data_IF_623520897555
#
_entry.id   IF_623520897555
#
_cell.length_a   1.000
_cell.length_b   1.000
_cell.length_c   1.000
_cell.angle_alpha   90.00
_cell.angle_beta   90.00
_cell.angle_gamma   90.00
#
_symmetry.space_group_name_H-M   'P 1'
#
loop_
_entity.id
_entity.type
_entity.pdbx_description
1 polymer ?
#
# COMPACT_ATOMS: atom_id res chain seq x y z
N UNK A 1 -4.13 0.05 12.34
CA UNK A 1 -3.56 -0.14 10.64
C UNK A 1 -2.58 -0.65 10.65
N UNK A 2 -2.05 -1.50 9.75
CA UNK A 2 -0.91 -2.52 9.63
C UNK A 2 0.02 -1.69 8.02
N UNK A 3 1.01 -2.01 8.64
CA UNK A 3 2.02 -1.65 7.51
C UNK A 3 3.16 -2.87 7.00
N UNK A 4 3.36 -2.92 5.72
CA UNK A 4 4.42 -3.83 5.49
C UNK A 4 5.33 -2.94 4.22
N UNK A 5 6.32 -3.50 4.01
CA UNK A 5 7.03 -3.36 3.12
C UNK A 5 8.61 -3.98 2.66
N UNK A 6 8.98 -4.27 1.57
CA UNK A 6 9.50 -5.04 1.21
C UNK A 6 10.28 -4.30 0.19
N UNK A 7 12.30 -4.77 0.16
CA UNK A 7 12.46 -4.53 -1.24
C UNK A 7 12.58 -5.61 -2.05
N UNK A 8 12.04 -5.43 -3.54
CA UNK A 8 12.06 -6.76 -4.13
C UNK A 8 13.07 -6.00 -5.22
N UNK A 9 13.71 -7.24 -5.48
CA UNK A 9 14.41 -7.63 -6.97
C UNK A 9 13.50 -7.75 -8.36
N UNK A 10 13.74 -6.48 -8.99
CA UNK A 10 12.38 -6.91 -9.94
C UNK A 10 13.31 -6.12 -11.49
N UNK A 11 12.71 -6.20 -12.41
CA UNK A 11 13.58 -6.53 -13.81
C UNK A 11 12.83 -5.06 -14.56
N UNK A 12 11.20 -4.60 -13.96
CA UNK A 12 10.85 -3.50 -14.20
C UNK A 12 9.64 -3.14 -13.16
N UNK A 13 9.40 -1.91 -13.26
CA UNK A 13 8.55 -1.62 -12.18
C UNK A 13 6.88 -2.48 -11.78
N UNK A 14 6.53 -3.14 -13.48
CA UNK A 14 5.34 -3.69 -13.47
C UNK A 14 5.32 -4.98 -12.54
N UNK A 15 7.14 -6.17 -12.23
CA UNK A 15 7.04 -6.68 -12.05
C UNK A 15 6.92 -6.36 -10.57
N UNK A 16 7.96 -5.20 -9.98
CA UNK A 16 8.24 -5.01 -8.68
C UNK A 16 6.66 -4.76 -8.01
N UNK A 17 5.79 -3.85 -8.71
CA UNK A 17 4.38 -3.57 -8.43
C UNK A 17 3.34 -5.11 -7.38
N UNK A 18 3.29 -5.93 -8.87
CA UNK A 18 2.80 -7.21 -9.20
C UNK A 18 3.00 -8.01 -8.02
N UNK A 19 4.44 -8.03 -7.59
CA UNK A 19 4.70 -8.70 -6.76
C UNK A 19 4.66 -8.35 -5.09
N UNK A 20 4.73 -6.89 -5.32
CA UNK A 20 3.72 -6.16 -4.15
C UNK A 20 2.61 -6.94 -3.75
N UNK A 21 1.74 -6.27 -4.72
CA UNK A 21 0.37 -7.00 -4.49
C UNK A 21 0.12 -8.25 -4.03
N UNK A 22 1.29 -9.68 -4.52
CA UNK A 22 0.75 -10.65 -4.00
C UNK A 22 1.30 -10.50 -2.90
N UNK A 23 2.16 -9.91 -1.94
CA UNK A 23 2.56 -10.13 -0.98
C UNK A 23 1.99 -9.64 0.22
N UNK A 24 1.11 -8.30 -0.23
CA UNK A 24 -0.32 -7.81 0.52
C UNK A 24 -1.29 -8.80 0.82
N UNK A 25 -1.56 -9.38 -0.29
CA UNK A 25 -2.68 -10.27 -0.46
C UNK A 25 -2.40 -11.39 0.68
N UNK A 26 -1.24 -12.14 0.65
CA UNK A 26 -0.76 -13.23 1.06
C UNK A 26 -0.80 -12.52 2.64
N UNK A 27 -0.39 -12.09 2.80
CA UNK A 27 -0.46 -11.51 4.43
C UNK A 27 -1.35 -10.93 5.09
N UNK A 28 -2.49 -10.54 4.23
CA UNK A 28 -3.54 -10.25 4.22
C UNK A 28 -4.99 -11.16 4.98
N UNK A 29 -4.59 -12.38 4.05
CA UNK A 29 -5.16 -13.84 4.14
C UNK A 29 -4.47 -14.52 5.15
N UNK A 30 -3.27 -14.73 5.42
CA UNK A 30 -2.38 -15.18 6.43
C UNK A 30 -2.88 -15.01 7.92
N UNK A 31 -3.01 -12.90 7.94
CA UNK A 31 -3.64 -12.36 9.30
C UNK A 31 -4.84 -12.56 9.54
N UNK A 32 -5.54 -13.31 9.14
CA UNK A 32 -7.55 -13.69 8.98
C UNK A 32 -8.25 -12.38 8.44
N UNK A 33 -7.68 -11.70 8.16
CA UNK A 33 -8.34 -10.70 7.32
C UNK A 33 -9.37 -10.81 6.31
N UNK A 34 -10.82 -10.60 6.33
CA UNK A 34 -11.88 -11.34 5.29
C UNK A 34 -12.58 -10.46 4.91
N UNK A 35 -12.23 -9.06 4.98
CA UNK A 35 -12.29 -7.78 3.91
C UNK A 35 -11.48 -6.87 3.88
N UNK A 36 -10.71 -6.72 2.71
CA UNK A 36 -9.67 -5.81 2.40
C UNK A 36 -9.80 -5.25 0.52
N UNK A 37 -9.51 -4.16 0.73
CA UNK A 37 -9.39 -3.27 -0.21
C UNK A 37 -7.88 -3.18 -0.56
N UNK A 38 -7.76 -3.84 -1.79
CA UNK A 38 -6.05 -3.59 -2.18
C UNK A 38 -5.97 -2.31 -3.01
N UNK A 39 -5.32 -1.18 -3.26
CA UNK A 39 -5.16 -0.65 -3.99
C UNK A 39 -3.88 -0.37 -4.76
N UNK A 40 -3.37 -0.10 -5.86
CA UNK A 40 -2.28 0.21 -6.70
C UNK A 40 -1.94 1.53 -7.45
N UNK A 41 -1.30 1.69 -7.74
CA UNK A 41 -1.21 2.97 -8.91
C UNK A 41 -0.54 2.90 -9.55
N UNK A 42 -0.73 1.34 -9.91
CA UNK A 42 -0.49 0.49 -11.18
C UNK A 42 -1.50 0.50 -12.48
N UNK A 43 -2.46 0.78 -12.99
CA UNK A 43 -3.44 0.75 -13.49
C UNK A 43 -3.50 -1.03 -14.24
N UNK A 44 -1.96 -1.18 -14.81
CA UNK A 44 -2.00 -1.95 -15.66
C UNK A 44 -1.43 -3.69 -14.87
N UNK A 45 -1.17 -3.33 -13.57
CA UNK A 45 -1.21 -4.52 -12.63
C UNK A 45 -2.51 -5.04 -11.99
N UNK A 46 -3.38 -3.90 -11.88
CA UNK A 46 -5.02 -4.00 -11.65
C UNK A 46 -5.49 -4.88 -12.81
N UNK A 47 -5.73 -3.81 -13.61
CA UNK A 47 -6.22 -4.79 -15.16
C UNK A 47 -6.07 -6.24 -15.23
N UNK A 48 -4.29 -6.51 -15.15
CA UNK A 48 -3.91 -7.78 -15.49
C UNK A 48 -4.63 -8.70 -14.37
N UNK A 49 -4.53 -8.46 -13.05
CA UNK A 49 -5.16 -9.21 -11.95
C UNK A 49 -6.93 -9.71 -12.59
N UNK A 50 -7.36 -8.37 -12.80
CA UNK A 50 -9.09 -8.41 -12.82
C UNK A 50 -9.37 -8.64 -13.95
N UNK A 51 -8.82 -8.64 -15.36
CA UNK A 51 -9.46 -9.43 -16.43
C UNK A 51 -8.70 -10.02 -17.02
N UNK A 52 -7.31 -10.21 -16.75
CA UNK A 52 -6.59 -11.20 -17.74
C UNK A 52 -6.88 -12.34 -17.94
N UNK A 53 -7.47 -13.36 -18.56
CA UNK A 53 -7.52 -14.50 -18.57
C UNK A 53 -6.35 -15.64 -19.07
N UNK A 54 -5.87 -16.33 -17.40
CA UNK A 54 -4.98 -17.16 -17.70
C UNK A 54 -5.38 -18.21 -17.35
N UNK A 55 -5.34 -19.70 -18.39
CA UNK A 55 -5.30 -20.81 -18.42
C UNK A 55 -4.44 -21.49 -17.88
N UNK A 56 -3.64 -21.72 -18.45
CA UNK A 56 -2.46 -21.89 -17.99
C UNK A 56 -1.00 -20.77 -17.76
N UNK A 57 -0.44 -20.60 -16.86
CA UNK A 57 0.34 -19.63 -16.67
C UNK A 57 1.91 -20.35 -17.55
N UNK A 58 2.59 -18.83 -18.50
CA UNK A 58 3.50 -19.73 -19.51
C UNK A 58 4.80 -18.79 -18.75
N UNK A 59 4.82 -18.45 -18.41
CA UNK A 59 6.00 -17.70 -17.24
C UNK A 59 5.78 -17.41 -15.86
N UNK A 60 6.39 -16.73 -15.30
CA UNK A 60 6.52 -16.47 -13.73
C UNK A 60 5.35 -15.21 -13.33
N UNK A 61 5.41 -14.56 -14.31
CA UNK A 61 4.77 -13.49 -14.08
C UNK A 61 2.85 -13.75 -14.25
N UNK A 62 3.08 -14.48 -15.23
CA UNK A 62 1.19 -14.85 -15.33
C UNK A 62 1.31 -16.19 -14.17
N UNK A 63 2.20 -17.16 -13.63
CA UNK A 63 1.81 -17.67 -12.08
C UNK A 63 1.72 -16.83 -10.90
N UNK A 64 1.85 -15.48 -10.81
CA UNK A 64 1.88 -14.66 -9.70
C UNK A 64 0.34 -13.88 -10.05
N UNK A 65 0.28 -13.66 -11.73
CA UNK A 65 -0.96 -12.91 -11.70
C UNK A 65 -2.08 -14.21 -11.21
N UNK A 66 -1.82 -15.19 -12.04
CA UNK A 66 -2.72 -15.98 -11.17
C UNK A 66 -3.47 -16.76 -9.70
N UNK A 67 -2.33 -16.48 -9.30
CA UNK A 67 -2.11 -16.41 -7.80
C UNK A 67 -3.06 -15.19 -7.15
N UNK A 68 -2.76 -14.11 -7.33
CA UNK A 68 -3.50 -13.14 -7.14
C UNK A 68 -5.20 -13.26 -7.75
N UNK A 69 -5.42 -13.77 -8.83
CA UNK A 69 -6.37 -13.89 -9.08
C UNK A 69 -7.35 -15.23 -8.45
N UNK A 70 -6.65 -15.83 -7.52
CA UNK A 70 -7.22 -16.99 -6.81
C UNK A 70 -7.75 -16.37 -5.23
N UNK A 71 -6.97 -15.52 -4.90
CA UNK A 71 -7.18 -14.56 -3.95
C UNK A 71 -8.27 -13.95 -3.82
N UNK A 72 -8.51 -13.36 -4.85
CA UNK A 72 -9.74 -11.95 -5.23
C UNK A 72 -10.73 -12.59 -5.42
N UNK A 73 -10.78 -13.79 -6.04
CA UNK A 73 -12.00 -14.63 -6.78
C UNK A 73 -12.53 -15.73 -5.63
N UNK A 74 -11.53 -15.78 -4.36
CA UNK A 74 -12.17 -16.59 -3.14
C UNK A 74 -13.20 -16.19 -2.47
N UNK A 75 -14.35 -17.26 -2.95
CA UNK A 75 -15.50 -17.32 -1.94
C UNK A 75 -15.73 -16.73 -0.65
N UNK A 76 -14.45 -17.39 0.24
CA UNK A 76 -14.65 -17.35 1.53
C UNK A 76 -13.44 -16.07 2.11
N UNK A 77 -13.58 -14.83 0.79
CA UNK A 77 -12.59 -13.94 1.50
C UNK A 77 -13.51 -12.52 -0.22
N UNK A 78 -13.44 -11.42 1.26
CA UNK A 78 -13.65 -10.41 -0.25
C UNK A 78 -12.85 -9.47 0.00
N UNK A 79 -12.07 -10.15 -1.28
CA UNK A 79 -11.18 -9.35 -1.58
C UNK A 79 -11.58 -8.46 -2.95
N UNK A 80 -11.26 -6.84 -2.78
CA UNK A 80 -11.82 -6.16 -3.84
C UNK A 80 -10.12 -5.40 -3.93
N UNK A 81 -9.90 -5.58 -5.51
CA UNK A 81 -8.11 -4.79 -5.82
C UNK A 81 -8.53 -3.72 -6.95
N UNK A 82 -7.92 -2.79 -6.42
CA UNK A 82 -8.31 -1.14 -7.49
C UNK A 82 -7.04 -0.34 -7.73
N UNK A 83 -7.65 0.41 -8.72
CA UNK A 83 -6.62 1.48 -9.34
C UNK A 83 -6.65 2.70 -8.53
N UNK A 84 -5.84 2.92 -7.84
CA UNK A 84 -5.82 5.00 -7.09
C UNK A 84 -4.89 5.28 -7.42
N UNK A 85 -5.05 6.74 -7.85
CA UNK A 85 -3.70 7.98 -8.32
C UNK A 85 -3.00 7.54 -7.14
N UNK A 86 -1.57 8.31 -7.61
CA UNK A 86 -0.39 8.01 -6.80
C UNK A 86 -0.31 9.09 -5.33
N UNK A 87 -1.58 9.87 -5.80
CA UNK A 87 -2.03 11.15 -4.58
C UNK A 87 -2.40 10.24 -3.26
N UNK A 88 -3.19 9.30 -3.51
CA UNK A 88 -3.85 8.29 -2.54
C UNK A 88 -3.17 7.04 -1.88
N UNK A 89 -1.83 6.85 -2.92
CA UNK A 89 -1.13 6.32 -2.32
C UNK A 89 0.51 6.44 -1.52
N UNK A 90 0.56 7.77 -1.05
CA UNK A 90 1.84 8.57 -0.81
C UNK A 90 2.09 7.78 0.62
N UNK A 91 1.29 6.73 1.45
CA UNK A 91 2.21 6.20 2.57
C UNK A 91 2.89 4.75 2.11
N UNK A 92 2.76 4.03 1.26
CA UNK A 92 3.24 3.29 0.61
C UNK A 92 4.67 3.73 -0.39
N UNK A 93 3.99 5.04 -0.74
CA UNK A 93 5.51 5.87 -1.81
C UNK A 93 6.58 6.12 -0.79
N UNK A 94 5.95 6.69 0.40
CA UNK A 94 6.82 7.12 1.64
C UNK A 94 7.61 5.83 2.36
N UNK A 95 6.89 4.66 2.91
CA UNK A 95 7.34 3.19 2.81
C UNK A 95 8.34 2.96 2.15
N UNK A 96 8.37 2.56 1.05
CA UNK A 96 9.38 2.62 -0.01
C UNK A 96 10.55 3.47 -0.54
N UNK A 97 10.67 4.66 -0.33
CA UNK A 97 11.69 5.97 0.01
C UNK A 97 12.47 5.44 1.39
N UNK A 98 11.37 4.82 2.57
CA UNK A 98 12.37 4.53 3.64
C UNK A 98 13.11 3.27 3.73
N UNK A 99 12.83 2.18 2.67
CA UNK A 99 13.22 0.83 2.52
C UNK A 99 14.64 1.20 1.86
N UNK A 100 14.59 2.36 1.13
CA UNK A 100 15.78 2.32 0.04
C UNK A 100 16.81 2.98 0.72
N UNK A 101 17.07 3.40 1.76
CA UNK A 101 17.97 3.70 2.72
C UNK A 101 18.54 2.55 3.71
N UNK A 102 17.81 1.33 3.39
CA UNK A 102 18.21 0.40 4.26
C UNK A 102 19.01 -0.81 3.65
N UNK A 103 20.47 -1.45 4.12
CA UNK A 103 20.52 -2.57 3.52
C UNK A 103 19.81 -3.53 3.36
N UNK A 104 18.90 -3.80 3.83
CA UNK A 104 18.26 -5.39 4.20
C UNK A 104 17.13 -5.51 3.12
N UNK A 105 17.36 -6.87 2.68
CA UNK A 105 15.75 -7.38 1.76
C UNK A 105 14.98 -7.71 2.87
N UNK A 106 14.90 -8.01 3.66
CA UNK A 106 13.74 -8.07 5.01
C UNK A 106 12.70 -7.60 4.57
N UNK A 107 11.62 -8.39 4.94
CA UNK A 107 9.97 -8.43 4.55
C UNK A 107 9.77 -7.27 6.20
N UNK A 108 9.75 -6.59 6.08
CA UNK A 108 9.53 -5.11 7.24
C UNK A 108 8.42 -5.16 7.72
N UNK A 109 7.54 -5.45 9.01
CA UNK A 109 6.75 -5.85 9.39
C UNK A 109 6.37 -4.44 9.81
N UNK A 110 5.17 -3.73 10.25
CA UNK A 110 4.81 -2.02 10.86
C UNK A 110 3.88 -2.29 11.48
N UNK A 111 3.59 -3.00 12.80
CA UNK A 111 2.48 -3.28 13.97
C UNK A 111 2.28 -1.91 14.11
N UNK A 112 2.93 -0.64 14.17
CA UNK A 112 2.41 0.76 14.21
C UNK A 112 2.70 1.37 12.76
N UNK A 113 2.18 3.05 12.26
CA UNK A 113 2.77 3.12 11.05
C UNK A 113 4.04 4.32 12.20
N UNK A 114 4.77 3.97 11.45
CA UNK A 114 6.46 4.96 11.55
C UNK A 114 6.00 6.22 11.72
N UNK A 115 6.46 7.28 12.80
CA UNK A 115 5.58 8.31 13.19
C UNK A 115 6.55 9.38 12.12
N UNK A 116 6.88 9.12 11.09
CA UNK A 116 7.05 10.00 9.88
C UNK A 116 5.94 9.58 8.69
N UNK A 117 4.98 8.92 8.72
CA UNK A 117 3.91 8.72 7.97
C UNK A 117 2.60 9.00 8.63
N UNK A 118 2.66 9.60 10.16
CA UNK A 118 1.41 9.94 11.28
C UNK A 118 1.07 11.12 10.87
N UNK A 119 1.86 11.88 9.93
CA UNK A 119 1.17 13.15 9.40
C UNK A 119 0.55 13.12 8.03
N UNK A 120 1.00 12.40 6.99
CA UNK A 120 0.72 11.75 5.68
C UNK A 120 -0.62 11.01 6.02
N UNK A 121 -0.85 9.94 7.01
CA UNK A 121 -2.39 9.30 7.62
C UNK A 121 -2.95 10.26 8.03
N UNK A 122 -2.30 11.83 9.18
CA UNK A 122 -3.71 12.22 9.40
C UNK A 122 -4.00 13.30 8.53
N UNK A 123 -3.47 13.57 7.16
CA UNK A 123 -3.95 14.40 6.24
C UNK A 123 -4.71 13.34 4.92
N UNK A 124 -4.46 12.38 4.89
CA UNK A 124 -5.36 11.11 4.14
C UNK A 124 -6.66 11.40 5.01
N UNK A 125 -6.56 10.83 6.04
CA UNK A 125 -7.88 10.80 7.30
C UNK A 125 -8.87 11.66 7.34
N UNK A 126 -8.31 13.56 7.28
CA UNK A 126 -9.16 14.59 6.59
C UNK A 126 -9.42 14.88 5.55
N UNK A 127 -8.75 14.22 4.20
CA UNK A 127 -9.53 14.24 3.01
C UNK A 127 -8.50 15.78 2.70
N UNK A 128 -7.27 15.86 3.10
CA UNK A 128 -6.14 17.21 2.99
C UNK A 128 -6.06 16.45 1.39
N UNK A 129 -6.18 17.84 0.28
CA UNK A 129 -5.47 17.34 -0.86
C UNK A 129 -4.12 17.83 -1.01
N UNK A 130 -3.02 16.78 -1.33
CA UNK A 130 -1.62 17.09 -1.39
C UNK A 130 -0.94 17.23 -2.36
N UNK A 131 -0.42 18.04 -3.11
CA UNK A 131 -0.14 18.62 -4.19
C UNK A 131 0.52 17.27 -5.44
N UNK A 132 -0.03 17.50 -6.32
CA UNK A 132 0.37 16.39 -7.54
C UNK A 132 1.46 16.43 -7.58
N UNK A 133 2.41 16.35 -6.83
CA UNK A 133 3.96 16.12 -7.09
C UNK A 133 4.81 15.43 -6.63
N UNK A 134 4.29 14.15 -6.07
CA UNK A 134 4.88 12.88 -5.22
C UNK A 134 6.10 13.75 -4.15
N UNK A 135 5.65 14.66 -3.72
CA UNK A 135 6.03 15.42 -2.71
C UNK A 135 5.13 15.37 -1.31
N UNK A 136 5.64 15.21 -0.03
CA UNK A 136 5.16 15.49 1.27
C UNK A 136 4.55 16.73 1.49
N UNK A 137 3.36 16.59 2.39
CA UNK A 137 2.84 17.92 2.93
C UNK A 137 3.67 18.99 2.89
N UNK A 138 3.27 20.02 2.31
CA UNK A 138 3.77 21.46 2.29
C UNK A 138 4.59 22.30 3.49
N UNK A 139 5.06 22.75 3.65
CA UNK A 139 5.41 23.74 5.39
C UNK A 139 4.64 24.43 5.77
N UNK A 140 3.81 24.50 5.16
CA UNK A 140 2.55 25.12 5.96
C UNK A 140 0.91 23.70 6.32
N UNK A 141 1.34 22.61 5.23
CA UNK A 141 0.31 22.05 5.65
C UNK A 141 1.03 21.28 6.68
N UNK A 142 2.14 20.87 6.62
CA UNK A 142 2.97 20.75 7.58
C UNK A 142 2.94 20.87 9.23
N UNK A 143 2.77 22.53 9.28
CA UNK A 143 2.72 22.77 10.33
C UNK A 143 1.15 22.99 11.12
N UNK A 144 -0.54 22.92 10.25
CA UNK A 144 -1.62 22.97 10.51
C UNK A 144 -1.23 21.10 10.68
N UNK A 145 -1.17 20.17 10.21
CA UNK A 145 -1.06 18.84 10.41
C UNK A 145 -0.34 18.29 11.98
N UNK A 146 0.36 18.78 12.49
CA UNK A 146 1.28 19.23 13.88
C UNK A 146 0.43 19.88 14.52
N UNK A 147 -0.04 21.19 14.71
CA UNK A 147 -1.17 21.52 15.32
C UNK A 147 -2.44 20.99 15.59
N UNK A 148 -3.05 20.08 14.55
CA UNK A 148 -4.23 19.41 14.72
C UNK A 148 -3.50 18.06 15.57
N UNK A 149 -2.60 17.07 15.08
CA UNK A 149 -2.45 16.36 15.59
C UNK A 149 -2.11 16.24 17.38
N UNK A 150 -1.62 17.54 18.39
CA UNK A 150 -1.61 17.79 19.20
C UNK A 150 -2.91 17.91 19.85
N UNK A 151 -3.55 18.78 19.21
CA UNK A 151 -4.97 18.98 19.86
C UNK A 151 -5.99 17.50 20.12
N UNK A 152 -5.64 16.33 19.03
CA UNK A 152 -6.29 15.37 19.05
C UNK A 152 -5.63 14.23 20.09
N UNK A 153 -4.38 14.39 20.09
CA UNK A 153 -3.37 14.00 21.21
C UNK A 153 -4.11 13.73 22.55
N UNK A 154 -4.24 15.33 22.64
CA UNK A 154 -4.61 16.41 24.13
C UNK A 154 -5.91 15.85 24.63
N UNK A 155 -6.83 15.22 23.43
CA UNK A 155 -8.40 15.02 23.94
C UNK A 155 -8.12 13.48 23.91
N UNK A 156 -7.15 12.69 23.82
CA UNK A 156 -7.09 11.23 23.84
C UNK A 156 -7.69 10.29 23.17
N UNK A 157 -7.70 11.24 21.59
CA UNK A 157 -8.50 10.63 20.86
C UNK A 157 -7.46 10.05 19.74
N UNK A 158 -7.24 9.07 20.57
CA UNK A 158 -5.90 7.88 19.81
C UNK A 158 -6.47 7.34 18.32
N UNK A 159 -5.44 7.72 17.31
CA UNK A 159 -5.69 7.15 15.95
C UNK A 159 -4.58 6.31 15.26
N UNK A 160 -4.87 5.31 15.91
CA UNK A 160 -3.79 3.91 15.78
C UNK A 160 -4.25 2.54 16.50
#
# INVERSE_FOLDING_TARGET
>A
MFGFSSRIQSRSSFEAELVAVREALKLAWDKGLRSVIVESDSESVVDRIRNQIIRQPKNKLEAIILECQGYVISPDWSCFIQHTYREGNFAADALTKKLLVSESFELHFWNHPPKSLSLILLADMIGMDVPRHGCAPDKNQIGHLKVLKRELLARNLHWY
#
